data_IF_686951666095
#
_entry.id   IF_686951666095
#
_cell.length_a   1.000
_cell.length_b   1.000
_cell.length_c   1.000
_cell.angle_alpha   90.00
_cell.angle_beta   90.00
_cell.angle_gamma   90.00
#
_symmetry.space_group_name_H-M   'P 1'
#
loop_
_entity.id
_entity.type
_entity.pdbx_description
1 polymer ?
#
# COMPACT_ATOMS: atom_id res chain seq x y z
N UNK A 1 -9.52 -20.94 -13.48
CA UNK A 1 -8.94 -20.69 -14.61
C UNK A 1 -7.35 -20.39 -13.83
N UNK A 2 -6.26 -21.05 -14.36
CA UNK A 2 -5.04 -20.45 -13.99
C UNK A 2 -4.57 -19.33 -15.11
N UNK A 3 -5.01 -18.30 -14.53
CA UNK A 3 -3.96 -17.09 -14.91
C UNK A 3 -2.21 -17.24 -15.14
N UNK A 4 -1.75 -17.38 -16.29
CA UNK A 4 -0.43 -17.26 -16.90
C UNK A 4 -0.18 -16.07 -16.52
N UNK A 5 0.46 -16.41 -15.40
CA UNK A 5 1.78 -15.15 -15.03
C UNK A 5 2.96 -15.53 -15.54
N UNK A 6 3.28 -14.72 -17.31
CA UNK A 6 4.09 -14.70 -17.50
C UNK A 6 5.84 -13.72 -17.36
N UNK A 7 6.79 -14.20 -17.27
CA UNK A 7 7.84 -13.80 -16.92
C UNK A 7 8.87 -13.90 -17.99
N UNK A 8 9.70 -12.60 -17.97
CA UNK A 8 10.67 -12.84 -18.81
C UNK A 8 12.33 -13.09 -18.01
N UNK A 9 13.48 -13.69 -18.27
CA UNK A 9 14.50 -13.42 -17.68
C UNK A 9 15.31 -13.37 -18.99
N UNK A 10 16.24 -12.51 -18.48
CA UNK A 10 17.54 -12.44 -19.77
C UNK A 10 18.89 -13.01 -19.01
N UNK A 11 19.07 -14.44 -19.71
CA UNK A 11 20.16 -14.78 -19.23
C UNK A 11 21.18 -14.12 -20.57
N UNK A 12 22.55 -14.29 -20.44
CA UNK A 12 23.58 -13.94 -21.76
C UNK A 12 23.05 -14.25 -22.86
N UNK A 13 22.26 -13.94 -23.48
CA UNK A 13 21.57 -14.18 -24.99
C UNK A 13 20.73 -15.06 -25.14
N UNK A 14 19.68 -15.47 -24.46
CA UNK A 14 18.56 -16.26 -24.54
C UNK A 14 17.09 -15.42 -23.60
N UNK A 15 16.46 -15.30 -24.27
CA UNK A 15 15.04 -14.78 -23.83
C UNK A 15 13.94 -15.97 -23.26
N UNK A 16 13.89 -16.27 -21.93
CA UNK A 16 12.91 -17.26 -21.16
C UNK A 16 12.06 -16.96 -20.99
N UNK A 17 10.70 -17.22 -21.00
CA UNK A 17 9.31 -17.45 -20.93
C UNK A 17 9.10 -18.11 -20.07
N UNK A 18 8.85 -17.48 -18.48
CA UNK A 18 8.47 -17.92 -17.30
C UNK A 18 7.10 -18.00 -17.12
N UNK A 19 6.92 -19.70 -16.80
CA UNK A 19 5.62 -20.23 -16.71
C UNK A 19 5.86 -21.04 -15.06
N UNK A 20 4.94 -21.47 -14.49
CA UNK A 20 4.60 -22.37 -13.61
C UNK A 20 4.00 -23.57 -14.39
N UNK A 21 5.04 -24.83 -14.52
CA UNK A 21 4.87 -25.95 -14.87
C UNK A 21 3.87 -26.76 -13.81
N UNK A 22 3.34 -27.77 -14.21
CA UNK A 22 1.94 -28.48 -13.93
C UNK A 22 3.02 -29.34 -13.15
N UNK A 23 4.53 -29.66 -13.11
CA UNK A 23 4.91 -30.14 -11.95
C UNK A 23 6.40 -29.74 -11.33
N UNK A 24 6.84 -30.08 -10.21
CA UNK A 24 7.64 -29.81 -9.73
C UNK A 24 9.23 -29.85 -10.88
N UNK A 25 9.15 -31.19 -11.35
CA UNK A 25 10.43 -31.34 -11.92
C UNK A 25 10.59 -30.95 -13.14
N UNK A 26 9.67 -30.20 -14.02
CA UNK A 26 9.37 -29.67 -15.09
C UNK A 26 9.55 -28.15 -14.83
N UNK A 27 9.51 -27.19 -13.53
CA UNK A 27 9.78 -26.16 -13.23
C UNK A 27 11.30 -25.89 -12.70
N UNK A 28 11.66 -27.36 -12.16
CA UNK A 28 13.07 -27.43 -11.73
C UNK A 28 14.04 -26.81 -13.37
N UNK A 29 13.58 -27.70 -14.22
CA UNK A 29 14.23 -27.55 -15.33
C UNK A 29 13.94 -26.48 -16.21
N UNK A 30 12.67 -25.64 -16.09
CA UNK A 30 12.87 -24.54 -16.70
C UNK A 30 13.66 -23.69 -15.82
N UNK A 31 13.71 -23.50 -14.28
CA UNK A 31 14.57 -22.66 -13.49
C UNK A 31 15.90 -22.71 -13.44
N UNK A 32 16.44 -24.03 -13.88
CA UNK A 32 17.71 -24.74 -14.35
C UNK A 32 18.31 -23.84 -15.21
N UNK A 33 17.62 -23.35 -16.55
CA UNK A 33 18.01 -22.45 -17.84
C UNK A 33 18.35 -21.65 -17.44
N UNK A 34 17.65 -21.13 -16.52
CA UNK A 34 17.69 -19.49 -16.01
C UNK A 34 19.05 -19.40 -14.96
N UNK A 35 18.94 -20.04 -14.45
CA UNK A 35 19.69 -19.82 -13.35
C UNK A 35 21.23 -20.83 -13.34
N UNK A 36 21.69 -21.17 -14.74
CA UNK A 36 23.05 -21.36 -15.35
C UNK A 36 23.42 -22.93 -15.07
N UNK A 37 22.26 -23.33 -14.79
CA UNK A 37 22.32 -25.10 -14.35
C UNK A 37 22.26 -25.12 -13.01
N UNK A 38 22.16 -24.58 -12.26
CA UNK A 38 22.30 -24.53 -10.79
C UNK A 38 21.33 -25.11 -10.27
N UNK A 39 21.16 -26.80 -10.62
CA UNK A 39 20.23 -27.72 -9.61
C UNK A 39 19.47 -27.17 -8.05
N UNK A 40 20.30 -27.09 -7.40
CA UNK A 40 20.14 -26.74 -6.15
C UNK A 40 19.45 -26.00 -5.65
N UNK A 41 19.37 -24.49 -6.59
CA UNK A 41 18.49 -23.30 -6.39
C UNK A 41 17.54 -23.41 -6.89
N UNK A 42 16.94 -23.99 -8.31
CA UNK A 42 16.03 -24.74 -9.33
C UNK A 42 15.42 -25.70 -7.93
N UNK A 43 15.60 -26.61 -7.35
CA UNK A 43 14.99 -27.65 -6.77
C UNK A 43 14.12 -26.51 -5.61
N UNK A 44 15.28 -25.93 -4.99
CA UNK A 44 14.88 -25.03 -3.48
C UNK A 44 13.94 -24.46 -4.09
N UNK A 45 13.43 -23.39 -4.94
CA UNK A 45 12.60 -22.57 -5.45
C UNK A 45 11.39 -23.54 -6.22
N UNK A 46 11.65 -24.37 -6.85
CA UNK A 46 10.70 -25.06 -7.27
C UNK A 46 9.21 -25.76 -6.28
N UNK A 47 10.28 -26.13 -5.45
CA UNK A 47 9.42 -26.81 -4.22
C UNK A 47 8.62 -25.93 -3.35
N UNK A 48 8.90 -24.39 -2.90
CA UNK A 48 8.10 -23.83 -2.80
C UNK A 48 6.76 -23.05 -3.28
N UNK A 49 7.13 -22.78 -4.86
CA UNK A 49 6.31 -22.57 -6.08
C UNK A 49 5.12 -23.78 -5.66
N UNK A 50 5.38 -24.89 -5.59
CA UNK A 50 4.16 -26.09 -5.24
C UNK A 50 3.86 -26.44 -4.38
N UNK A 51 4.31 -25.33 -3.42
CA UNK A 51 3.45 -25.99 -2.30
C UNK A 51 2.50 -25.44 -1.84
N UNK A 52 1.46 -25.96 -1.55
CA UNK A 52 0.18 -26.20 -1.29
C UNK A 52 0.17 -24.99 0.04
N UNK A 53 -0.94 -23.79 0.26
CA UNK A 53 -1.09 -23.28 1.09
C UNK A 53 -1.87 -23.23 1.70
N UNK A 54 -2.48 -23.50 2.90
CA UNK A 54 -4.04 -23.05 3.26
C UNK A 54 -4.01 -21.77 4.27
N UNK A 55 -4.71 -20.75 4.05
CA UNK A 55 -4.48 -19.60 4.58
C UNK A 55 -6.04 -19.28 4.59
N UNK A 56 -7.06 -18.95 5.86
CA UNK A 56 -8.06 -19.02 6.38
C UNK A 56 -8.25 -17.43 7.60
N UNK A 57 -8.95 -16.62 6.74
CA UNK A 57 -9.29 -15.71 7.92
C UNK A 57 -11.02 -15.83 8.12
N UNK A 58 -11.70 -16.07 9.08
CA UNK A 58 -12.88 -16.97 9.77
C UNK A 58 -13.55 -15.18 9.26
N UNK A 59 -13.41 -13.89 9.37
CA UNK A 59 -14.48 -12.76 8.93
C UNK A 59 -14.22 -12.89 7.03
N UNK A 60 -13.50 -13.27 6.68
CA UNK A 60 -13.84 -13.50 4.86
C UNK A 60 -14.46 -14.47 4.76
N UNK A 61 -14.50 -15.62 5.32
CA UNK A 61 -15.11 -16.76 5.29
C UNK A 61 -16.71 -16.81 5.10
N UNK A 62 -17.37 -16.04 6.13
CA UNK A 62 -18.31 -15.24 6.46
C UNK A 62 -18.97 -14.40 5.32
N UNK A 63 -18.22 -13.53 4.40
CA UNK A 63 -18.48 -12.83 3.65
C UNK A 63 -18.90 -13.46 2.46
N UNK A 64 -20.01 -13.14 1.62
CA UNK A 64 -20.46 -13.39 0.19
C UNK A 64 -20.68 -12.54 -0.28
N UNK A 65 -19.90 -11.89 -1.18
CA UNK A 65 -20.07 -10.78 -2.07
C UNK A 65 -19.75 -11.85 -3.92
N UNK A 66 -20.50 -11.47 -4.74
CA UNK A 66 -20.43 -11.45 -5.86
C UNK A 66 -20.22 -10.26 -6.37
N UNK A 67 -18.88 -10.53 -7.32
CA UNK A 67 -18.78 -9.13 -8.41
C UNK A 67 -17.86 -10.16 -9.67
N UNK A 68 -19.16 -9.22 -10.73
CA UNK A 68 -18.98 -9.89 -12.05
C UNK A 68 -17.18 -10.17 -12.71
N UNK A 69 -16.56 -11.22 -12.62
CA UNK A 69 -14.87 -11.22 -12.83
C UNK A 69 -14.61 -10.27 -14.60
N UNK A 70 -15.74 -9.80 -15.16
CA UNK A 70 -15.31 -9.33 -16.72
C UNK A 70 -15.32 -8.00 -16.38
N UNK A 71 -15.34 -7.50 -15.02
CA UNK A 71 -14.71 -6.07 -14.49
C UNK A 71 -13.73 -5.98 -14.19
N UNK A 72 -12.93 -6.54 -13.98
CA UNK A 72 -11.73 -7.10 -12.95
C UNK A 72 -10.82 -7.09 -13.43
N UNK A 73 -9.85 -5.93 -13.36
CA UNK A 73 -8.72 -5.87 -13.34
C UNK A 73 -7.63 -5.85 -12.42
N UNK A 74 -6.95 -6.29 -12.44
CA UNK A 74 -5.62 -6.51 -11.74
C UNK A 74 -3.79 -5.99 -11.74
N UNK A 75 -3.88 -5.12 -10.67
CA UNK A 75 -2.51 -4.65 -10.68
C UNK A 75 -1.81 -5.53 -9.48
N UNK A 76 -0.60 -6.11 -9.21
CA UNK A 76 0.64 -6.88 -8.86
C UNK A 76 1.72 -6.13 -8.67
N UNK A 77 2.19 -6.14 -7.36
CA UNK A 77 3.78 -5.59 -7.03
C UNK A 77 4.15 -7.41 -6.66
N UNK A 78 5.12 -7.64 -6.93
CA UNK A 78 5.36 -8.76 -6.22
C UNK A 78 6.63 -8.76 -4.95
N UNK A 79 7.18 -7.96 -5.09
CA UNK A 79 8.00 -7.69 -3.79
C UNK A 79 8.15 -5.62 -4.07
N UNK A 80 7.78 -5.58 -3.80
CA UNK A 80 7.40 -3.64 -3.24
C UNK A 80 9.26 -3.31 -2.45
N UNK A 81 9.64 -2.58 -2.70
CA UNK A 81 10.73 -2.44 -1.96
C UNK A 81 11.81 -3.61 -1.71
N UNK A 82 12.27 -3.80 -3.40
CA UNK A 82 13.47 -4.73 -3.90
C UNK A 82 14.61 -4.33 -3.54
N UNK A 83 15.13 -2.83 -3.17
CA UNK A 83 16.39 -2.81 -2.49
C UNK A 83 16.23 -3.27 -1.00
N UNK A 84 15.33 -3.05 0.31
CA UNK A 84 15.14 -3.42 0.90
C UNK A 84 15.53 -4.78 1.48
N UNK A 85 14.44 -5.62 0.25
CA UNK A 85 14.67 -7.18 0.13
C UNK A 85 15.62 -7.14 0.20
N UNK A 86 16.57 -6.85 -0.92
CA UNK A 86 17.90 -7.70 -1.39
C UNK A 86 18.93 -6.94 -0.09
N UNK A 87 18.92 -5.88 0.69
CA UNK A 87 19.78 -5.58 1.34
C UNK A 87 19.94 -6.31 3.15
N UNK A 88 18.31 -6.80 2.96
CA UNK A 88 18.48 -7.92 3.76
C UNK A 88 18.38 -7.80 5.73
N UNK A 89 18.10 -6.41 5.76
CA UNK A 89 18.46 -5.85 7.25
C UNK A 89 16.96 -5.89 8.43
N UNK A 90 17.88 -6.92 9.10
CA UNK A 90 16.70 -7.26 9.87
C UNK A 90 16.35 -6.69 11.51
N UNK A 91 17.56 -6.01 11.43
CA UNK A 91 17.88 -5.52 13.39
C UNK A 91 17.28 -3.98 13.61
N UNK A 92 16.73 -3.12 12.42
CA UNK A 92 16.17 -1.91 12.40
C UNK A 92 15.34 -1.57 13.57
N UNK A 93 15.25 -1.00 13.95
CA UNK A 93 14.61 -0.31 15.21
C UNK A 93 13.20 0.69 14.39
N UNK A 94 11.99 0.40 15.06
CA UNK A 94 11.01 1.60 14.17
C UNK A 94 11.41 3.14 15.15
N UNK A 95 11.17 4.02 14.15
CA UNK A 95 10.79 5.43 15.30
C UNK A 95 9.17 5.26 15.52
N UNK A 96 8.49 5.28 16.30
CA UNK A 96 7.55 5.75 16.56
C UNK A 96 6.42 4.14 16.08
N UNK A 97 6.45 3.48 15.74
CA UNK A 97 6.23 1.95 15.14
C UNK A 97 6.41 2.04 13.71
N UNK A 98 7.14 3.04 13.75
CA UNK A 98 7.59 3.01 12.16
C UNK A 98 8.94 2.71 11.84
N UNK A 99 9.18 1.85 10.79
CA UNK A 99 10.43 1.14 10.36
C UNK A 99 10.68 2.05 9.26
N UNK A 100 12.22 2.65 9.40
CA UNK A 100 12.73 3.66 8.07
C UNK A 100 13.17 3.04 7.24
N UNK A 101 13.79 1.76 7.69
CA UNK A 101 14.31 0.54 6.42
C UNK A 101 14.15 -0.52 7.24
N UNK A 102 14.63 -1.72 6.40
CA UNK A 102 14.46 -2.80 6.29
C UNK A 102 13.64 -3.80 5.85
N UNK A 103 13.93 -5.04 6.71
CA UNK A 103 12.99 -5.90 5.85
C UNK A 103 11.07 -6.33 6.43
N UNK A 104 11.32 -4.93 7.52
CA UNK A 104 9.88 -4.27 7.80
C UNK A 104 9.46 -3.62 5.99
N UNK A 105 9.85 -3.09 5.75
CA UNK A 105 9.51 -2.41 4.41
C UNK A 105 8.77 -2.78 3.56
N UNK A 106 9.18 -4.20 3.03
CA UNK A 106 9.00 -5.12 2.07
C UNK A 106 7.60 -5.67 2.31
N UNK A 107 6.46 -5.25 0.65
CA UNK A 107 5.00 -6.08 1.07
C UNK A 107 5.05 -6.50 -0.28
N UNK A 108 3.98 -7.20 -0.72
CA UNK A 108 3.50 -8.00 -2.03
C UNK A 108 2.23 -7.13 -2.06
N UNK A 109 1.64 -6.90 -2.78
CA UNK A 109 0.86 -5.80 -3.28
C UNK A 109 -0.40 -6.56 -4.56
N UNK A 110 -1.43 -6.66 -4.34
CA UNK A 110 -2.60 -7.20 -5.01
C UNK A 110 -3.50 -6.14 -5.30
N UNK A 111 -3.89 -5.59 -5.80
CA UNK A 111 -4.88 -4.45 -6.31
C UNK A 111 -6.13 -4.71 -7.18
N UNK A 112 -7.05 -5.30 -6.83
CA UNK A 112 -8.50 -5.21 -7.79
C UNK A 112 -8.92 -3.60 -8.08
N UNK A 113 -9.60 -4.01 -9.49
CA UNK A 113 -10.23 -2.26 -9.85
C UNK A 113 -11.27 -2.80 -10.63
N UNK A 114 -11.71 -1.90 -11.38
CA UNK A 114 -12.70 -1.72 -11.96
C UNK A 114 -12.50 -1.29 -13.52
N UNK A 115 -12.41 -2.06 -14.75
CA UNK A 115 -11.59 -1.91 -15.48
C UNK A 115 -12.58 -0.65 -16.36
N UNK A 116 -13.91 -0.61 -16.00
CA UNK A 116 -14.65 0.78 -16.54
C UNK A 116 -14.62 1.94 -16.10
N UNK A 117 -14.39 1.76 -14.72
CA UNK A 117 -14.63 3.34 -13.97
C UNK A 117 -13.22 3.35 -13.35
N UNK A 118 -12.22 2.86 -13.33
CA UNK A 118 -11.03 2.85 -13.29
C UNK A 118 -10.81 2.66 -11.61
N UNK A 119 -11.83 2.26 -10.80
CA UNK A 119 -11.89 2.70 -9.38
C UNK A 119 -10.98 1.36 -8.63
N UNK A 120 -10.45 1.37 -8.03
CA UNK A 120 -10.03 0.24 -7.30
C UNK A 120 -10.69 -0.25 -6.08
N UNK A 121 -11.08 -1.55 -5.84
CA UNK A 121 -12.39 -2.33 -5.39
C UNK A 121 -12.03 -2.88 -4.53
N UNK A 122 -10.89 -3.97 -4.45
CA UNK A 122 -10.64 -5.21 -3.49
C UNK A 122 -8.60 -4.78 -3.36
N UNK A 123 -8.00 -5.03 -1.70
CA UNK A 123 -7.04 -4.86 -1.96
C UNK A 123 -6.30 -6.03 -1.08
N UNK A 124 -5.19 -6.85 -1.17
CA UNK A 124 -4.38 -7.39 -0.17
C UNK A 124 -2.98 -6.72 -0.41
N UNK A 125 -2.56 -6.51 1.01
CA UNK A 125 -1.39 -6.13 1.62
C UNK A 125 -0.68 -7.26 2.22
N UNK A 126 0.07 -8.01 1.94
CA UNK A 126 0.77 -8.37 2.98
C UNK A 126 2.16 -8.03 3.22
N UNK A 127 2.97 -8.34 4.65
CA UNK A 127 3.88 -8.02 4.71
C UNK A 127 4.51 -9.10 5.12
N UNK A 128 5.89 -9.46 4.39
CA UNK A 128 6.40 -11.38 4.98
C UNK A 128 7.09 -11.43 5.95
N UNK A 129 7.66 -9.98 6.41
CA UNK A 129 8.97 -9.62 7.86
C UNK A 129 8.32 -9.06 8.48
N UNK A 130 7.50 -9.42 9.89
CA UNK A 130 6.71 -8.46 10.51
C UNK A 130 7.79 -8.74 12.08
N UNK A 131 7.73 -9.78 12.52
CA UNK A 131 8.00 -10.22 13.60
C UNK A 131 9.22 -11.42 13.23
N UNK A 132 10.99 -11.22 13.90
CA UNK A 132 11.55 -11.81 13.86
C UNK A 132 11.72 -13.01 15.24
N UNK A 133 11.59 -14.24 15.25
CA UNK A 133 11.85 -15.36 16.58
C UNK A 133 13.26 -15.64 16.68
N UNK A 134 13.88 -14.70 17.74
CA UNK A 134 15.14 -14.59 17.76
C UNK A 134 16.08 -16.35 17.87
N UNK A 135 15.01 -17.39 18.17
CA UNK A 135 15.87 -18.45 18.59
C UNK A 135 15.96 -19.43 16.94
N UNK A 136 14.81 -19.12 16.36
CA UNK A 136 14.60 -20.03 15.46
C UNK A 136 14.89 -19.34 14.08
N UNK A 137 15.16 -18.21 14.39
CA UNK A 137 15.76 -17.37 12.43
C UNK A 137 14.27 -16.97 12.09
N UNK A 138 13.24 -17.61 12.21
CA UNK A 138 12.29 -17.70 11.27
C UNK A 138 11.02 -16.62 11.63
N UNK A 139 10.99 -16.01 10.30
CA UNK A 139 10.01 -14.83 10.08
C UNK A 139 8.04 -15.26 10.16
N UNK A 140 7.63 -14.51 10.78
CA UNK A 140 6.61 -14.30 10.81
C UNK A 140 5.78 -13.13 10.00
N UNK A 141 4.83 -12.85 8.68
CA UNK A 141 4.23 -12.00 8.03
C UNK A 141 3.10 -11.82 8.83
N UNK A 142 2.00 -10.76 8.24
CA UNK A 142 1.16 -10.03 8.51
C UNK A 142 0.25 -10.06 7.17
N UNK A 143 -1.08 -10.42 7.00
CA UNK A 143 -1.95 -10.04 6.10
C UNK A 143 -3.15 -9.12 5.96
N UNK A 144 -3.06 -8.10 5.27
CA UNK A 144 -4.50 -7.18 5.68
C UNK A 144 -4.72 -7.33 3.87
N UNK A 145 -6.73 -6.46 4.19
CA UNK A 145 -6.90 -6.99 3.33
C UNK A 145 -8.61 -6.06 3.09
N UNK A 146 -8.72 -5.18 2.00
CA UNK A 146 -9.97 -4.82 1.99
C UNK A 146 -10.67 -4.73 1.43
N UNK A 147 -12.22 -4.46 0.90
CA UNK A 147 -13.14 -4.79 -0.33
C UNK A 147 -14.16 -3.22 0.02
N UNK A 148 -14.37 -2.54 -1.03
CA UNK A 148 -15.30 -1.69 -1.68
C UNK A 148 -15.83 -1.64 -2.43
N UNK A 149 -17.31 -2.36 -2.29
CA UNK A 149 -18.06 -2.31 -3.58
C UNK A 149 -19.87 -1.93 -3.03
N UNK A 150 -20.15 -1.41 -4.42
CA UNK A 150 -21.50 -1.08 -4.22
C UNK A 150 -22.01 -0.94 -2.79
N UNK A 151 -21.50 -0.13 -2.07
CA UNK A 151 -21.22 0.44 -0.68
C UNK A 151 -21.31 -0.64 0.76
N UNK A 152 -21.08 -1.83 -0.01
CA UNK A 152 -20.49 -2.76 0.58
C UNK A 152 -18.66 -2.22 1.58
N UNK A 153 -18.55 -1.96 2.56
CA UNK A 153 -17.39 -1.66 3.01
C UNK A 153 -16.87 -2.42 4.03
N UNK A 154 -15.59 -3.39 3.87
CA UNK A 154 -15.05 -4.45 4.99
C UNK A 154 -13.22 -4.33 4.78
N UNK A 155 -13.10 -4.58 6.19
CA UNK A 155 -11.38 -4.28 5.78
C UNK A 155 -10.72 -5.40 7.13
N UNK A 156 -9.88 -6.10 6.93
CA UNK A 156 -9.14 -6.83 8.33
C UNK A 156 -8.89 -6.06 9.62
N UNK A 157 -8.61 -4.65 9.75
CA UNK A 157 -8.13 -4.15 10.85
C UNK A 157 -9.65 -3.83 11.84
N UNK A 158 -10.46 -4.49 11.63
CA UNK A 158 -12.24 -3.95 12.31
C UNK A 158 -12.52 -5.10 13.39
N UNK A 159 -11.37 -5.82 13.21
CA UNK A 159 -12.06 -7.51 13.58
C UNK A 159 -11.57 -7.82 14.87
N UNK A 160 -10.71 -6.85 15.59
CA UNK A 160 -10.35 -6.52 16.92
C UNK A 160 -11.07 -5.83 18.06
N UNK A 161 -12.53 -6.03 18.03
CA UNK A 161 -13.12 -5.74 19.28
C UNK A 161 -13.27 -7.11 20.05
N UNK A 162 -12.13 -7.20 21.14
CA UNK A 162 -12.43 -8.66 21.90
C UNK A 162 -13.66 -8.06 22.80
N UNK A 163 -14.42 -9.19 22.59
CA UNK A 163 -15.82 -9.41 23.20
C UNK A 163 -15.65 -9.66 24.39
N UNK A 164 -15.37 -8.52 25.35
CA UNK A 164 -16.18 -8.63 26.89
C UNK A 164 -17.03 -9.86 27.02
N UNK A 165 -16.58 -10.48 27.93
CA UNK A 165 -18.01 -11.43 28.11
C UNK A 165 -18.04 -10.92 29.48
N UNK A 166 -19.41 -10.65 29.59
CA UNK A 166 -20.52 -10.70 30.89
C UNK A 166 -20.19 -9.84 32.06
N UNK A 167 -21.54 -9.08 31.92
CA UNK A 167 -22.01 -8.44 33.17
C UNK A 167 -21.69 -7.58 33.90
N UNK A 168 -21.78 -5.83 33.30
CA UNK A 168 -22.01 -5.07 34.55
C UNK A 168 -22.79 -3.73 33.70
N UNK A 169 -24.06 -3.81 34.25
CA UNK A 169 -24.79 -2.91 34.16
C UNK A 169 -25.03 -1.60 33.28
N UNK A 170 -25.96 -1.58 32.36
CA UNK A 170 -26.31 -0.61 31.12
C UNK A 170 -26.99 0.76 31.91
N UNK A 171 -26.31 1.72 32.78
CA UNK A 171 -26.83 3.07 33.36
C UNK A 171 -25.55 4.00 33.93
N UNK A 172 -25.38 5.13 33.08
CA UNK A 172 -24.65 5.73 33.30
C UNK A 172 -22.58 6.17 32.63
N UNK A 173 -22.95 6.53 31.54
CA UNK A 173 -21.52 7.33 31.02
C UNK A 173 -22.57 7.89 29.52
N UNK A 174 -23.44 8.57 29.63
CA UNK A 174 -23.65 9.95 28.93
C UNK A 174 -22.72 11.17 29.39
N UNK A 175 -22.58 11.43 28.58
CA UNK A 175 -21.62 13.24 28.71
C UNK A 175 -20.67 12.91 29.60
N UNK A 176 -19.07 13.03 29.12
CA UNK A 176 -17.47 13.35 29.44
C UNK A 176 -16.62 12.62 28.70
N UNK A 177 -16.51 13.30 27.21
CA UNK A 177 -14.96 13.35 26.48
C UNK A 177 -15.13 14.60 26.25
N UNK A 178 -15.74 16.08 26.60
CA UNK A 178 -15.37 16.87 26.53
C UNK A 178 -13.71 17.62 27.35
N UNK A 179 -12.77 16.67 27.14
CA UNK A 179 -11.67 17.17 27.65
C UNK A 179 -10.55 16.82 27.09
N UNK A 180 -10.21 18.37 26.68
CA UNK A 180 -8.46 18.83 26.30
C UNK A 180 -8.26 17.98 25.18
N UNK A 181 -8.94 18.41 23.59
CA UNK A 181 -8.01 18.16 21.87
C UNK A 181 -6.51 19.44 22.59
N UNK A 182 -5.56 18.52 22.81
CA UNK A 182 -4.57 19.11 22.60
C UNK A 182 -4.33 19.02 21.17
N UNK A 183 -3.85 20.33 20.61
CA UNK A 183 -3.72 20.28 19.29
C UNK A 183 -2.85 19.50 18.92
N UNK A 184 -3.06 17.96 18.53
CA UNK A 184 -1.57 17.32 17.63
C UNK A 184 -2.10 17.15 16.72
N UNK A 185 -0.63 18.18 16.05
CA UNK A 185 -0.07 18.67 14.47
C UNK A 185 -0.29 17.06 14.03
N UNK A 186 -0.75 17.15 12.68
CA UNK A 186 -0.73 16.08 11.56
C UNK A 186 0.61 15.04 11.66
N UNK A 187 0.64 13.96 11.58
CA UNK A 187 1.90 13.26 10.88
C UNK A 187 1.63 12.48 9.70
N UNK A 188 3.11 12.79 9.13
CA UNK A 188 2.96 12.67 7.33
C UNK A 188 4.26 11.68 7.68
N UNK A 189 4.27 10.52 6.68
CA UNK A 189 5.17 9.59 6.49
C UNK A 189 5.36 10.27 4.70
N UNK A 190 6.91 10.26 4.66
CA UNK A 190 7.29 10.59 3.28
C UNK A 190 8.91 9.55 3.01
N UNK A 191 8.78 9.81 1.82
CA UNK A 191 10.35 8.89 0.66
C UNK A 191 11.78 10.16 1.52
N UNK A 192 12.30 9.20 1.76
CA UNK A 192 13.69 9.93 2.10
C UNK A 192 14.37 10.80 0.92
N UNK A 193 14.27 10.64 -0.08
CA UNK A 193 14.09 11.29 -1.92
C UNK A 193 13.23 12.48 -1.83
N UNK A 194 12.16 12.62 -0.87
CA UNK A 194 11.10 13.64 -1.17
C UNK A 194 11.67 15.26 -1.29
N UNK A 195 11.08 16.16 -1.65
CA UNK A 195 11.68 17.58 -2.70
C UNK A 195 11.41 18.38 -1.38
N UNK A 196 12.11 19.23 -1.02
CA UNK A 196 12.80 20.37 0.11
C UNK A 196 11.79 20.84 0.53
N UNK A 197 10.99 21.56 -0.77
CA UNK A 197 10.00 22.30 -0.57
C UNK A 197 8.44 21.47 -0.10
N UNK A 198 8.65 20.28 -0.65
CA UNK A 198 7.11 19.56 0.57
C UNK A 198 7.76 19.08 1.57
N UNK A 199 9.10 19.22 2.42
CA UNK A 199 9.41 18.82 3.26
C UNK A 199 8.86 19.99 4.36
N UNK A 200 9.27 21.30 3.63
CA UNK A 200 9.91 22.35 4.58
C UNK A 200 8.69 22.74 4.99
N UNK A 201 7.06 22.64 3.90
CA UNK A 201 5.86 22.76 4.08
C UNK A 201 5.10 22.06 5.51
N UNK A 202 5.56 20.67 5.17
CA UNK A 202 5.30 19.58 5.97
C UNK A 202 5.77 19.83 7.57
N UNK A 203 7.04 20.27 7.72
CA UNK A 203 7.44 20.82 8.49
C UNK A 203 6.37 21.70 9.55
N UNK A 204 5.79 22.84 9.22
CA UNK A 204 5.08 24.01 9.56
C UNK A 204 3.82 22.97 9.98
N UNK A 205 3.40 21.98 9.28
CA UNK A 205 1.89 21.32 9.29
C UNK A 205 1.81 19.99 10.43
N UNK A 206 3.02 19.41 10.30
CA UNK A 206 3.51 18.54 11.31
C UNK A 206 4.06 18.37 12.23
N UNK A 207 5.30 19.65 12.37
CA UNK A 207 6.15 19.29 13.53
C UNK A 207 7.46 18.30 13.28
N UNK A 208 7.61 17.56 14.41
CA UNK A 208 8.76 16.19 14.12
C UNK A 208 7.84 15.74 13.98
N UNK A 209 6.32 15.30 13.36
CA UNK A 209 5.45 14.12 13.54
C UNK A 209 6.09 13.60 11.94
N UNK A 210 7.28 13.54 11.46
CA UNK A 210 7.65 13.18 10.06
C UNK A 210 8.29 12.46 9.89
N UNK A 211 7.79 10.88 9.14
CA UNK A 211 8.48 9.49 9.63
C UNK A 211 9.16 9.90 7.90
N UNK A 212 10.61 9.10 7.73
CA UNK A 212 10.94 8.61 6.67
C UNK A 212 10.73 6.52 6.61
N UNK A 213 10.50 6.40 5.40
CA UNK A 213 10.43 5.18 5.22
C UNK A 213 10.46 4.57 3.99
N UNK A 214 11.04 3.55 4.04
CA UNK A 214 11.14 3.30 2.40
C UNK A 214 10.11 1.95 2.18
N UNK A 215 10.25 1.88 0.48
CA UNK A 215 8.42 1.06 0.30
C UNK A 215 7.67 1.55 -0.09
N UNK A 216 7.00 1.57 -1.04
CA UNK A 216 5.60 2.80 -1.56
C UNK A 216 4.58 1.91 -0.98
N UNK A 217 4.32 0.83 -0.67
CA UNK A 217 3.27 -0.35 -0.58
C UNK A 217 3.48 -0.31 1.24
N UNK A 218 4.80 0.02 1.98
CA UNK A 218 5.05 -0.12 3.56
C UNK A 218 4.52 1.23 3.84
N UNK A 219 4.65 2.26 3.11
CA UNK A 219 4.01 4.03 3.53
C UNK A 219 2.69 3.99 3.77
N UNK A 220 1.89 3.30 2.81
CA UNK A 220 0.86 3.42 2.34
C UNK A 220 0.41 2.03 3.55
N UNK A 221 0.67 1.47 4.18
CA UNK A 221 0.21 0.46 5.25
C UNK A 221 0.19 1.58 6.32
N UNK A 222 1.46 2.46 6.71
CA UNK A 222 1.36 3.29 7.81
C UNK A 222 0.02 3.99 7.98
N UNK A 223 -0.35 4.47 7.24
CA UNK A 223 -1.70 4.87 6.74
C UNK A 223 -2.95 4.35 7.03
N UNK A 224 -2.81 3.28 6.52
CA UNK A 224 -3.83 1.98 6.37
C UNK A 224 -3.75 1.56 8.15
N UNK A 225 -2.47 1.34 8.58
CA UNK A 225 -3.04 0.87 10.46
C UNK A 225 -2.89 1.87 11.40
N UNK A 226 -2.88 3.89 10.27
CA UNK A 226 -2.92 4.56 11.55
C UNK A 226 -1.81 5.06 12.29
N UNK A 227 -0.83 4.61 11.94
CA UNK A 227 0.84 4.83 12.59
C UNK A 227 0.38 6.10 12.07
N UNK A 228 0.20 6.66 11.07
CA UNK A 228 0.65 7.99 10.71
C UNK A 228 -0.81 8.81 9.90
N UNK A 229 -1.01 10.01 9.96
CA UNK A 229 -2.39 10.43 9.44
C UNK A 229 -2.38 10.27 7.58
N UNK A 230 -1.50 10.67 7.20
CA UNK A 230 -1.03 11.04 5.45
C UNK A 230 0.41 10.20 5.28
N UNK A 231 0.20 10.11 3.90
CA UNK A 231 1.97 9.62 3.20
C UNK A 231 1.49 10.29 1.83
N UNK A 232 2.38 11.51 1.96
CA UNK A 232 2.83 12.32 0.32
C UNK A 232 3.66 11.49 0.05
N UNK A 233 3.61 11.79 -1.23
CA UNK A 233 4.70 11.72 -2.25
C UNK A 233 4.92 12.16 -3.27
N UNK A 234 5.91 13.40 -3.78
CA UNK A 234 5.48 14.24 -5.08
C UNK A 234 6.08 14.26 -5.55
N UNK A 235 7.08 12.84 -6.28
CA UNK A 235 7.60 12.82 -7.54
C UNK A 235 6.89 11.61 -8.63
N UNK A 236 7.54 11.46 -9.51
CA UNK A 236 6.43 10.63 -10.48
C UNK A 236 6.94 9.08 -10.66
N UNK A 237 7.43 8.41 -9.14
CA UNK A 237 8.36 7.39 -9.22
C UNK A 237 7.57 6.57 -8.74
N UNK A 238 6.23 6.39 -8.84
CA UNK A 238 5.50 5.77 -8.22
C UNK A 238 4.13 5.12 -9.40
N UNK A 239 4.08 4.05 -9.22
CA UNK A 239 3.22 3.53 -10.42
C UNK A 239 1.90 2.73 -9.67
N UNK A 240 0.94 2.36 -10.73
CA UNK A 240 -0.20 1.57 -10.34
C UNK A 240 -0.29 0.24 -9.23
N UNK A 241 0.85 -0.23 -9.67
CA UNK A 241 1.13 -1.79 -8.99
C UNK A 241 1.13 -1.13 -7.31
N UNK A 242 2.26 -0.16 -7.38
CA UNK A 242 2.63 0.34 -5.72
C UNK A 242 1.42 0.49 -4.84
N UNK A 243 0.26 1.22 -5.48
CA UNK A 243 -0.51 2.34 -4.56
C UNK A 243 -2.11 1.45 -5.10
N UNK A 244 -2.87 0.72 -6.24
CA UNK A 244 -4.23 -0.25 -6.01
C UNK A 244 -4.37 -0.63 -4.53
N UNK A 245 -3.42 -1.49 -4.56
CA UNK A 245 -4.14 -2.73 -3.19
C UNK A 245 -3.95 -1.94 -2.36
N UNK A 246 -3.00 -0.95 -1.54
CA UNK A 246 -3.53 -0.31 -0.38
C UNK A 246 -4.33 1.10 -0.56
N UNK A 247 -4.96 1.62 -1.91
CA UNK A 247 -6.05 2.19 -2.01
C UNK A 247 -7.07 1.58 -2.00
N UNK A 248 -7.77 0.75 -2.58
CA UNK A 248 -8.65 -0.21 -1.93
C UNK A 248 -9.02 -0.43 -0.68
N UNK A 249 -8.43 -0.89 0.03
CA UNK A 249 -8.29 -1.06 1.80
C UNK A 249 -8.56 0.31 2.31
N UNK A 250 -7.85 1.54 1.65
CA UNK A 250 -7.78 2.88 1.83
C UNK A 250 -9.33 2.92 2.30
N UNK A 251 -9.91 3.29 1.06
CA UNK A 251 -11.27 3.47 0.20
C UNK A 251 -12.38 2.30 1.27
N UNK A 252 -12.16 1.23 1.80
CA UNK A 252 -12.97 0.62 2.46
C UNK A 252 -13.09 0.99 3.81
N UNK A 253 -11.69 1.73 4.48
CA UNK A 253 -12.17 2.21 5.76
C UNK A 253 -12.93 4.25 5.44
N UNK A 254 -13.33 4.63 4.25
CA UNK A 254 -13.47 6.30 4.21
C UNK A 254 -12.87 6.80 3.59
N UNK A 255 -11.25 6.60 3.01
CA UNK A 255 -10.56 7.07 2.70
C UNK A 255 -10.17 6.97 1.61
N UNK A 256 -9.35 7.35 0.97
CA UNK A 256 -8.46 6.95 -0.57
C UNK A 256 -6.94 7.36 -0.89
N UNK A 257 -6.53 7.57 -2.02
CA UNK A 257 -5.67 8.14 -2.23
C UNK A 257 -5.48 9.22 -3.65
N UNK A 258 -5.11 10.21 -3.24
CA UNK A 258 -5.47 11.22 -4.32
C UNK A 258 -4.62 11.93 -5.22
N UNK A 259 -4.53 12.63 -6.23
CA UNK A 259 -3.08 13.12 -7.10
C UNK A 259 -2.90 14.44 -6.23
N UNK A 260 -1.71 14.38 -5.85
CA UNK A 260 -1.37 15.35 -5.37
C UNK A 260 -1.60 16.87 -5.73
N UNK A 261 -0.93 16.65 -7.27
CA UNK A 261 -0.78 18.04 -8.03
C UNK A 261 -2.04 18.61 -8.36
N UNK A 262 -3.19 17.69 -8.97
CA UNK A 262 -4.28 18.14 -8.82
C UNK A 262 -5.28 18.50 -7.72
N UNK A 263 -4.67 18.07 -6.15
CA UNK A 263 -5.08 18.28 -5.04
C UNK A 263 -4.49 20.23 -5.26
N UNK A 264 -3.35 20.42 -5.41
CA UNK A 264 -2.61 21.73 -5.40
C UNK A 264 -3.07 22.37 -6.11
N UNK A 265 -3.44 22.37 -7.27
CA UNK A 265 -4.14 23.14 -8.29
C UNK A 265 -5.67 23.47 -8.34
N UNK A 266 -6.26 22.83 -7.46
CA UNK A 266 -7.97 22.32 -7.16
C UNK A 266 -8.26 23.69 -6.64
N UNK A 267 -9.82 23.88 -7.13
CA UNK A 267 -10.23 25.25 -6.66
C UNK A 267 -11.39 24.38 -5.39
N UNK A 268 -11.82 24.25 -3.99
CA UNK A 268 -12.14 23.25 -2.95
C UNK A 268 -13.91 24.13 -3.33
N UNK A 269 -13.90 25.42 -3.69
CA UNK A 269 -15.18 25.82 -4.25
C UNK A 269 -16.53 25.20 -5.00
N UNK A 270 -15.59 24.97 -5.86
CA UNK A 270 -16.07 24.62 -7.74
C UNK A 270 -15.88 23.15 -8.10
N UNK A 271 -14.82 22.42 -7.36
CA UNK A 271 -14.86 21.19 -7.33
C UNK A 271 -14.81 19.90 -6.02
N UNK A 272 -16.38 19.65 -5.85
CA UNK A 272 -16.58 18.94 -4.49
C UNK A 272 -16.20 17.51 -4.60
N UNK A 273 -15.35 17.05 -5.56
CA UNK A 273 -14.57 15.42 -5.85
C UNK A 273 -13.36 15.59 -5.43
N UNK A 274 -12.57 14.71 -4.71
CA UNK A 274 -11.17 14.55 -4.82
C UNK A 274 -10.66 14.26 -5.68
N UNK A 275 -9.45 14.43 -6.54
CA UNK A 275 -8.96 13.84 -7.55
C UNK A 275 -8.41 12.08 -7.61
N UNK A 276 -9.17 11.60 -7.22
CA UNK A 276 -8.62 10.28 -6.47
C UNK A 276 -7.86 9.39 -8.24
N UNK A 277 -6.64 8.52 -7.43
CA UNK A 277 -6.11 8.11 -8.56
C UNK A 277 -7.14 6.98 -9.10
N UNK A 278 -7.10 6.66 -10.34
CA UNK A 278 -7.37 5.73 -10.99
C UNK A 278 -6.72 5.02 -11.89
N UNK A 279 -7.15 3.72 -11.98
CA UNK A 279 -6.19 2.31 -12.68
C UNK A 279 -6.20 1.91 -14.11
N UNK A 280 -6.93 2.43 -14.49
CA UNK A 280 -7.54 1.99 -16.08
C UNK A 280 -7.18 2.76 -17.34
N UNK A 281 -6.29 3.82 -17.03
CA UNK A 281 -6.06 4.61 -18.31
C UNK A 281 -4.37 5.24 -18.05
N UNK A 282 -4.04 4.72 -19.67
CA UNK A 282 -2.25 4.89 -19.38
C UNK A 282 -2.16 6.99 -19.37
N UNK A 283 -1.27 7.32 -19.16
CA UNK A 283 -0.76 8.55 -18.58
C UNK A 283 -0.26 8.94 -20.41
N UNK A 284 -1.12 9.80 -21.05
CA UNK A 284 -0.73 10.14 -22.33
C UNK A 284 0.40 10.90 -22.37
N UNK A 285 0.86 10.22 -24.09
CA UNK A 285 2.01 10.66 -24.55
C UNK A 285 3.60 9.70 -23.57
N UNK A 286 3.19 9.19 -22.60
CA UNK A 286 4.18 8.32 -21.98
C UNK A 286 4.72 7.19 -23.11
N UNK A 287 5.80 6.52 -22.52
CA UNK A 287 6.08 5.33 -23.44
C UNK A 287 6.19 4.20 -21.92
N UNK A 288 6.80 2.67 -21.96
CA UNK A 288 7.14 1.77 -21.54
C UNK A 288 6.24 1.83 -20.30
N UNK A 289 7.14 1.68 -19.00
CA UNK A 289 6.43 1.71 -17.92
C UNK A 289 5.64 3.04 -17.49
N UNK A 290 6.42 4.18 -17.97
CA UNK A 290 5.89 5.48 -17.48
C UNK A 290 4.19 5.88 -17.72
N UNK A 291 3.80 4.66 -18.79
CA UNK A 291 2.30 4.86 -18.76
C UNK A 291 1.63 4.44 -17.92
N UNK A 292 2.21 4.11 -16.66
CA UNK A 292 1.19 3.60 -15.69
C UNK A 292 1.93 4.19 -14.28
N UNK A 293 2.73 5.14 -14.52
CA UNK A 293 3.23 6.12 -13.28
C UNK A 293 1.53 6.70 -12.75
N UNK A 294 2.25 7.35 -11.51
CA UNK A 294 0.90 8.32 -10.98
C UNK A 294 1.63 9.73 -10.71
N UNK A 295 1.78 10.33 -11.98
CA UNK A 295 2.13 11.53 -12.36
C UNK A 295 1.85 12.46 -11.31
N UNK A 296 2.53 13.44 -11.06
CA UNK A 296 1.88 14.73 -10.29
C UNK A 296 1.98 14.06 -8.92
N UNK A 297 2.66 12.73 -8.52
CA UNK A 297 2.61 12.34 -7.29
C UNK A 297 1.58 11.80 -6.31
N UNK A 298 1.14 11.66 -5.11
CA UNK A 298 -0.07 11.31 -4.61
C UNK A 298 -0.14 11.54 -3.35
N UNK A 299 -1.43 11.54 -2.24
CA UNK A 299 -1.15 11.96 -1.02
C UNK A 299 -2.60 10.32 -0.16
N UNK A 300 -2.17 9.84 0.42
CA UNK A 300 -2.90 8.54 0.94
C UNK A 300 -3.69 8.99 2.51
N UNK A 301 -4.61 8.62 2.45
CA UNK A 301 -5.33 9.39 3.85
C UNK A 301 -6.42 8.50 4.38
N UNK A 302 -6.79 8.13 5.23
CA UNK A 302 -7.95 7.68 5.73
C UNK A 302 -8.91 8.43 5.52
N UNK A 303 -8.66 9.33 6.53
CA UNK A 303 -10.23 10.13 6.56
C UNK A 303 -10.10 12.00 5.71
N UNK A 304 -11.74 11.38 4.73
CA UNK A 304 -11.48 12.84 3.96
C UNK A 304 -11.40 14.46 4.43
N UNK A 305 -12.29 14.24 5.86
CA UNK A 305 -12.20 15.52 6.27
C UNK A 305 -10.37 15.68 6.85
N UNK A 306 -9.85 14.87 7.58
CA UNK A 306 -8.25 15.58 7.55
C UNK A 306 -7.37 15.48 6.51
N UNK A 307 -8.37 15.02 5.31
CA UNK A 307 -7.50 15.52 4.08
C UNK A 307 -7.39 16.38 3.92
N UNK A 308 -9.00 17.36 3.75
CA UNK A 308 -9.13 18.32 3.70
C UNK A 308 -8.80 19.79 4.29
N UNK A 309 -8.43 19.15 5.54
CA UNK A 309 -8.02 20.39 6.63
C UNK A 309 -6.08 20.24 6.66
N UNK A 310 -5.68 18.91 6.14
CA UNK A 310 -4.04 18.42 6.15
C UNK A 310 -3.93 20.28 4.53
N UNK A 311 -4.49 19.71 3.85
CA UNK A 311 -4.18 20.59 2.21
C UNK A 311 -4.35 21.80 2.36
N UNK A 312 -5.64 22.47 3.40
CA UNK A 312 -5.48 23.87 3.70
C UNK A 312 -4.51 24.47 4.32
N UNK A 313 -4.17 23.53 5.37
CA UNK A 313 -2.99 23.95 5.88
C UNK A 313 -1.17 23.73 5.19
N UNK A 314 -1.18 23.10 4.47
CA UNK A 314 0.30 22.49 3.28
C UNK A 314 0.21 23.94 2.24
N UNK A 315 -0.73 24.07 1.54
CA UNK A 315 -0.77 24.78 0.72
C UNK A 315 -0.39 26.36 0.93
N UNK A 316 -0.89 26.82 1.97
CA UNK A 316 -0.74 28.54 2.26
C UNK A 316 1.31 28.42 2.79
N UNK A 317 1.95 26.65 3.44
CA UNK A 317 3.05 26.84 3.10
C UNK A 317 4.11 26.63 2.10
N UNK A 318 3.14 25.95 1.10
CA UNK A 318 4.00 25.47 -0.54
C UNK A 318 3.55 27.27 -1.50
N UNK A 319 3.35 27.71 -0.84
CA UNK A 319 3.56 29.05 -1.94
C UNK A 319 4.25 30.06 -0.96
N UNK A 320 5.41 30.44 -1.80
CA UNK A 320 6.49 31.25 -1.22
C UNK A 320 5.63 32.60 -0.73
N UNK A 321 6.17 33.07 0.49
CA UNK A 321 5.54 34.30 1.43
C UNK A 321 5.72 35.62 0.33
N UNK A 322 6.29 35.60 -0.59
CA UNK A 322 6.79 36.76 -1.53
C UNK A 322 5.41 36.94 -3.16
N UNK A 323 4.99 37.07 -3.06
CA UNK A 323 3.50 36.91 -4.20
C UNK A 323 2.72 38.35 -3.43
N UNK A 324 2.60 38.81 -2.22
CA UNK A 324 2.28 40.37 -2.15
C UNK A 324 3.16 40.98 -2.07
N UNK A 325 3.70 41.67 -3.29
CA UNK A 325 3.77 43.48 -3.44
C UNK A 325 2.80 43.84 -4.97
#
# INVERSE_FOLDING_TARGET
MSLPMIWFVFTPGEKIILRLCSTEAETVKLLSKVLNGNKLASEALAKVVHQDVSFTDPALDSIRINIPQNILGIWVDPIDSTYQYIKGSADIKPNQGIFPCGLQCVTILIGVYDIQTGMPLMGVINQPFVSQDPNTHRWKGQCYWGLSYMGTNIHSLQLHIPKRNGSETLSQLTENTSSEAESHGFSAVISTSEKETVKAALLHVCGDSIFRAAGAGYKSLCVVQGLVDIYIFSDDTTFKWDSCAAHAILRSMGGGMVDLKECLERNPEKELNLPQLVYHVPNEGASGVDQWANKGGLIAYRSRKQLETFLSLLIQHLVPADTNT
#
